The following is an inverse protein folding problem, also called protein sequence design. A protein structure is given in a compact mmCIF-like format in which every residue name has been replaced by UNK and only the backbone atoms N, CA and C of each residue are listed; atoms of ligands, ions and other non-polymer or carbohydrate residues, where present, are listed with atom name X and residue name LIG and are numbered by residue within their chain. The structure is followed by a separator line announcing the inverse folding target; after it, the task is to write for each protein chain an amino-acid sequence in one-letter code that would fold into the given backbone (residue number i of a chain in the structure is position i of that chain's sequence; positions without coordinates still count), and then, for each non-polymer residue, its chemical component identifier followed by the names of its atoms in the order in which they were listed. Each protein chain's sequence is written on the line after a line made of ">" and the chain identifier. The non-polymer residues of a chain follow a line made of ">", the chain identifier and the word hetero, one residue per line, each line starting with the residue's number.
data_IF_295495958679
#
_entry.id   IF_295495958679
#
_cell.length_a   1.000
_cell.length_b   1.000
_cell.length_c   1.000
_cell.angle_alpha   90.00
_cell.angle_beta   90.00
_cell.angle_gamma   90.00
#
_symmetry.space_group_name_H-M   'P 1'
#
loop_
_entity.id
_entity.type
_entity.pdbx_description
1 polymer ?
#
# COMPACT_ATOMS: atom_id res chain seq x y z
N UNK A 1 0.13 24.98 1.00
CA UNK A 1 0.63 23.88 1.63
C UNK A 1 1.16 22.84 1.07
N UNK A 2 1.85 22.55 0.93
CA UNK A 2 2.54 20.84 0.68
C UNK A 2 2.54 19.33 1.03
N UNK A 3 2.16 18.89 0.98
CA UNK A 3 1.70 17.22 2.08
C UNK A 3 2.71 16.97 2.54
N UNK A 4 4.36 17.39 1.90
CA UNK A 4 5.45 16.74 2.08
C UNK A 4 6.12 17.83 1.70
N UNK A 5 6.96 18.49 2.25
CA UNK A 5 8.15 19.22 1.99
C UNK A 5 9.20 19.06 1.34
N UNK A 6 9.37 17.85 1.04
CA UNK A 6 10.72 17.04 0.50
C UNK A 6 10.34 16.59 -0.93
N UNK A 7 9.06 16.04 -0.99
CA UNK A 7 8.61 15.84 -2.18
C UNK A 7 8.58 16.56 -3.43
N UNK A 8 8.97 16.26 -4.77
CA UNK A 8 9.02 16.80 -5.67
C UNK A 8 7.68 17.74 -6.35
N UNK A 9 7.76 18.63 -7.36
CA UNK A 9 6.49 19.27 -7.84
C UNK A 9 5.86 18.33 -8.68
N UNK A 10 6.05 16.99 -8.91
CA UNK A 10 5.74 15.83 -9.80
C UNK A 10 4.92 14.76 -9.80
N UNK A 11 4.61 13.82 -10.24
CA UNK A 11 4.11 12.65 -9.67
C UNK A 11 4.64 12.17 -8.61
N UNK A 12 4.21 11.59 -7.74
CA UNK A 12 4.50 11.12 -5.92
C UNK A 12 4.37 9.96 -6.54
N UNK A 13 5.17 8.68 -6.51
CA UNK A 13 5.42 7.32 -6.18
C UNK A 13 5.04 6.66 -5.14
N UNK A 14 4.23 6.32 -5.13
CA UNK A 14 3.82 4.98 -4.01
C UNK A 14 4.70 4.51 -3.02
N UNK A 15 5.97 4.20 -3.71
CA UNK A 15 7.08 3.74 -2.92
C UNK A 15 7.67 5.47 -1.63
N UNK A 16 7.79 6.43 -2.36
CA UNK A 16 8.20 7.47 -1.63
C UNK A 16 7.12 7.83 -0.64
N UNK A 17 6.04 7.60 -0.93
CA UNK A 17 4.63 7.38 0.28
C UNK A 17 5.31 6.24 1.51
N UNK A 18 4.78 5.31 1.03
CA UNK A 18 5.09 3.89 1.76
C UNK A 18 6.65 4.39 2.99
N UNK A 19 7.72 4.89 2.36
CA UNK A 19 9.06 5.32 2.62
C UNK A 19 8.53 6.50 3.79
N UNK A 20 7.64 7.53 3.38
CA UNK A 20 7.55 8.91 4.20
C UNK A 20 6.97 8.05 5.55
N UNK A 21 5.69 7.07 5.39
CA UNK A 21 5.31 6.89 6.52
C UNK A 21 5.62 5.81 7.57
N UNK A 22 6.58 5.06 6.81
CA UNK A 22 7.42 4.13 7.97
C UNK A 22 8.97 5.29 8.66
N UNK A 23 8.92 6.07 7.61
CA UNK A 23 10.16 7.10 8.41
C UNK A 23 9.51 7.76 9.61
N UNK A 24 7.95 8.08 10.05
CA UNK A 24 6.84 8.50 10.79
C UNK A 24 6.72 7.74 11.67
N UNK A 25 6.90 6.20 11.82
CA UNK A 25 7.10 5.08 13.02
C UNK A 25 5.38 4.12 12.38
N UNK A 26 5.22 4.52 10.82
CA UNK A 26 4.01 3.27 10.54
C UNK A 26 4.89 1.80 10.13
N UNK A 27 3.85 1.31 10.58
CA UNK A 27 4.60 -0.32 9.99
C UNK A 27 3.99 -0.53 8.87
N UNK A 28 4.53 -0.95 7.58
CA UNK A 28 3.79 -1.67 6.58
C UNK A 28 3.77 -3.19 6.73
N UNK A 29 2.62 -3.49 6.22
CA UNK A 29 1.86 -4.68 5.87
C UNK A 29 1.49 -5.14 4.45
N UNK A 30 2.12 -5.67 3.63
CA UNK A 30 2.14 -5.87 2.05
C UNK A 30 1.48 -7.44 1.97
N UNK A 31 0.48 -6.87 1.37
CA UNK A 31 0.32 -8.59 0.78
C UNK A 31 -0.10 -7.93 -0.67
N UNK A 32 0.68 -9.41 -1.68
CA UNK A 32 1.18 -9.22 -3.06
C UNK A 32 1.11 -10.49 -3.20
N UNK A 33 0.40 -10.46 -4.92
CA UNK A 33 -0.03 -11.22 -5.86
C UNK A 33 1.63 -11.83 -6.45
N UNK A 34 1.21 -12.94 -6.63
CA UNK A 34 2.91 -13.40 -7.76
C UNK A 34 3.11 -12.90 -8.82
N UNK A 35 2.41 -11.91 -9.48
CA UNK A 35 2.47 -11.01 -10.84
C UNK A 35 4.24 -9.93 -11.02
N UNK A 36 4.59 -10.47 -12.02
CA UNK A 36 6.16 -9.92 -12.26
C UNK A 36 6.45 -8.28 -11.89
N UNK A 37 5.49 -7.72 -12.07
CA UNK A 37 5.48 -6.22 -11.16
C UNK A 37 5.57 -6.16 -9.76
N UNK A 38 5.24 -6.96 -9.38
CA UNK A 38 5.17 -6.64 -7.69
C UNK A 38 6.66 -7.48 -7.16
N UNK A 39 7.49 -7.58 -8.06
CA UNK A 39 9.09 -7.89 -8.06
C UNK A 39 9.84 -6.67 -7.61
N UNK A 40 10.11 -6.06 -8.84
CA UNK A 40 10.07 -4.66 -9.04
C UNK A 40 9.37 -3.66 -7.87
N UNK A 41 8.14 -3.75 -7.66
CA UNK A 41 8.17 -2.62 -6.57
C UNK A 41 8.36 -3.53 -5.15
N UNK A 42 8.26 -4.67 -4.62
CA UNK A 42 9.60 -4.90 -3.76
C UNK A 42 10.81 -4.30 -3.47
N UNK A 43 11.57 -4.72 -4.99
CA UNK A 43 12.79 -4.07 -4.65
C UNK A 43 13.14 -2.58 -4.42
N UNK A 44 12.37 -1.98 -5.24
CA UNK A 44 12.49 -0.82 -4.90
C UNK A 44 12.00 -0.11 -3.82
N UNK A 45 10.83 -0.89 -3.06
CA UNK A 45 10.10 -0.34 -1.58
C UNK A 45 11.77 -0.79 -0.85
N UNK A 46 12.34 -1.93 -0.87
CA UNK A 46 13.26 -2.57 0.39
C UNK A 46 14.46 -1.58 0.05
N UNK A 47 14.71 -1.34 -1.45
CA UNK A 47 15.91 -0.02 -0.97
C UNK A 47 15.90 1.02 -0.39
N UNK A 48 14.54 1.57 -0.96
CA UNK A 48 14.03 2.56 -0.18
C UNK A 48 14.16 2.81 1.24
N UNK A 49 13.27 1.67 2.07
CA UNK A 49 13.53 1.63 2.99
C UNK A 49 14.94 1.51 3.87
N UNK A 50 15.85 0.75 2.80
CA UNK A 50 17.38 0.67 3.75
C UNK A 50 17.75 2.11 3.46
N UNK A 51 17.45 2.74 2.32
CA UNK A 51 18.35 4.01 2.81
C UNK A 51 18.02 4.78 3.74
N UNK A 52 16.28 5.11 4.04
CA UNK A 52 15.78 5.36 4.76
C UNK A 52 16.02 5.39 6.51
N UNK A 53 17.04 3.74 6.41
CA UNK A 53 16.97 3.62 7.99
C UNK A 53 16.18 2.64 8.78
N UNK A 54 14.88 2.15 7.75
CA UNK A 54 13.31 1.54 8.59
C UNK A 54 12.98 0.32 7.98
N UNK A 55 13.61 -0.33 7.61
CA UNK A 55 13.54 -1.70 6.90
C UNK A 55 13.08 -2.81 7.68
N UNK A 56 13.06 -2.46 9.00
CA UNK A 56 12.50 -3.53 10.32
C UNK A 56 11.04 -2.83 10.10
N UNK A 57 10.60 -1.62 9.55
CA UNK A 57 9.31 -1.37 9.51
C UNK A 57 7.97 -2.33 8.65
N UNK A 58 8.78 -2.69 7.74
CA UNK A 58 8.14 -3.54 6.55
C UNK A 58 8.00 -5.05 6.48
N UNK A 59 6.91 -6.14 6.98
CA UNK A 59 6.53 -7.14 6.32
C UNK A 59 5.82 -7.05 5.04
N UNK A 60 6.61 -8.20 4.40
CA UNK A 60 6.38 -8.56 2.65
C UNK A 60 5.70 -10.31 2.65
N UNK A 61 4.46 -10.13 2.11
CA UNK A 61 4.10 -11.69 1.84
C UNK A 61 3.64 -11.45 0.59
N UNK A 62 3.85 -12.97 0.31
CA UNK A 62 3.18 -12.95 -1.19
C UNK A 62 2.32 -14.36 -1.67
N UNK A 63 1.38 -14.09 -2.08
CA UNK A 63 0.00 -14.88 -2.04
C UNK A 63 0.07 -15.40 -3.28
N UNK A 64 -0.31 -17.08 -3.66
CA UNK A 64 -0.51 -17.09 -4.74
C UNK A 64 -2.36 -16.77 -5.13
N UNK A 65 -3.02 -16.83 -4.45
CA UNK A 65 -4.80 -16.03 -4.64
C UNK A 65 -4.90 -14.58 -3.95
N UNK A 66 -4.30 -13.91 -4.27
CA UNK A 66 -5.09 -12.50 -3.73
C UNK A 66 -5.69 -11.48 -4.49
N UNK A 67 -7.04 -11.43 -4.93
CA UNK A 67 -7.75 -10.37 -5.52
C UNK A 67 -8.22 -9.38 -4.89
N UNK A 68 -8.05 -9.19 -3.69
CA UNK A 68 -8.25 -8.02 -2.80
C UNK A 68 -7.24 -6.71 -3.21
N UNK A 69 -8.04 -5.13 -3.61
CA UNK A 69 -6.73 -4.16 -3.72
C UNK A 69 -7.47 -3.16 -2.80
N UNK A 70 -6.57 -3.03 -1.70
CA UNK A 70 -6.67 -1.74 -1.20
C UNK A 70 -5.45 -1.41 -0.27
N UNK A 71 -5.75 0.34 0.79
CA UNK A 71 -4.91 0.10 1.77
C UNK A 71 -5.74 0.75 2.82
N UNK A 72 -5.56 -0.35 4.11
CA UNK A 72 -5.60 0.34 4.81
C UNK A 72 -4.85 0.45 6.20
N UNK A 73 -5.77 2.02 6.91
CA UNK A 73 -5.04 2.37 7.89
C UNK A 73 -5.83 2.27 9.30
N UNK A 74 -5.12 2.47 10.49
CA UNK A 74 -6.63 2.27 11.70
C UNK A 74 -7.43 3.58 11.45
N UNK A 75 -7.86 4.15 10.57
CA UNK A 75 -9.05 5.09 10.56
C UNK A 75 -9.61 5.27 9.07
N UNK A 76 -8.71 4.50 7.81
CA UNK A 76 -9.08 4.66 6.87
C UNK A 76 -9.43 3.69 5.71
N UNK A 77 -10.03 3.35 5.29
CA UNK A 77 -10.01 2.01 3.99
C UNK A 77 -9.86 2.83 2.55
N UNK A 78 -8.91 2.74 1.53
CA UNK A 78 -9.35 2.62 0.15
C UNK A 78 -9.23 1.54 -0.22
N UNK A 79 -10.21 1.34 -1.11
CA UNK A 79 -10.64 -0.05 -1.70
C UNK A 79 -11.15 0.13 -3.01
N UNK A 80 -11.10 -0.45 -3.75
CA UNK A 80 -11.55 -0.76 -5.59
C UNK A 80 -11.22 -1.90 -6.38
N UNK A 81 -12.25 -1.59 -7.48
CA UNK A 81 -11.48 -2.65 -8.68
C UNK A 81 -10.14 -2.30 -9.16
N UNK A 82 -9.27 -1.30 -8.54
CA UNK A 82 -8.54 -0.87 -9.27
C UNK A 82 -7.18 -1.27 -8.47
N UNK A 83 -5.94 -1.81 -9.44
CA UNK A 83 -4.31 -2.16 -9.17
C UNK A 83 -3.57 -0.96 -9.27
N UNK A 84 -2.93 -0.68 -7.85
CA UNK A 84 -2.18 0.17 -7.84
C UNK A 84 -0.64 0.23 -8.67
N UNK A 85 -0.99 0.53 -9.22
CA UNK A 85 -0.18 0.89 -11.05
C UNK A 85 -0.46 1.89 -11.74
N UNK A 86 0.22 2.30 -12.18
CA UNK A 86 0.46 3.49 -13.09
C UNK A 86 -0.58 3.26 -14.21
N UNK A 87 -0.65 2.18 -14.86
CA UNK A 87 -2.17 1.77 -15.63
C UNK A 87 -3.42 1.35 -15.30
N UNK A 88 -3.22 1.13 -14.01
CA UNK A 88 -4.67 1.04 -13.63
C UNK A 88 -5.42 2.38 -13.00
N UNK A 89 -4.34 2.91 -12.14
CA UNK A 89 -4.90 4.11 -11.87
C UNK A 89 -5.55 4.71 -13.15
N UNK A 90 -5.53 4.76 -14.25
CA UNK A 90 -5.37 5.52 -16.09
C UNK A 90 -6.27 4.84 -16.62
N UNK A 91 -7.11 3.46 -15.68
CA UNK A 91 -8.64 3.13 -16.43
C UNK A 91 -9.52 3.79 -16.27
N UNK A 92 -10.45 4.20 -17.38
CA UNK A 92 -11.76 5.35 -17.24
C UNK A 92 -12.53 4.51 -16.18
N UNK A 93 -12.54 3.15 -15.51
CA UNK A 93 -13.74 2.93 -15.39
C UNK A 93 -13.27 1.94 -14.04
N UNK A 94 -12.47 2.26 -13.62
CA UNK A 94 -11.61 2.07 -12.28
C UNK A 94 -12.19 2.62 -10.65
N UNK A 95 -12.92 2.24 -10.08
CA UNK A 95 -13.85 2.92 -8.87
C UNK A 95 -12.59 2.51 -7.88
N UNK A 96 -12.20 4.11 -6.71
CA UNK A 96 -11.99 4.19 -5.71
C UNK A 96 -12.72 4.42 -4.80
N UNK A 97 -13.10 3.78 -3.90
CA UNK A 97 -13.53 3.58 -2.66
C UNK A 97 -12.83 4.28 -1.42
N UNK A 98 -13.35 5.53 -0.60
CA UNK A 98 -12.65 6.22 0.64
C UNK A 98 -13.30 5.77 1.65
N UNK A 99 -13.40 4.86 2.89
CA UNK A 99 -14.29 4.94 3.77
C UNK A 99 -13.60 5.56 5.08
N UNK A 100 -14.31 6.03 5.67
CA UNK A 100 -13.56 6.38 7.37
C UNK A 100 -14.68 5.71 8.20
N UNK A 101 -15.81 4.66 7.78
CA UNK A 101 -16.50 4.34 8.52
C UNK A 101 -16.10 3.19 9.32
N UNK A 102 -15.77 3.50 10.73
CA UNK A 102 -15.27 2.23 11.75
C UNK A 102 -15.87 0.79 11.70
N UNK A 103 -16.83 0.53 11.14
CA UNK A 103 -17.69 -0.87 10.45
C UNK A 103 -17.00 -1.22 9.73
N UNK A 104 -16.28 -0.44 8.35
CA UNK A 104 -15.91 -0.65 7.08
C UNK A 104 -14.36 -0.88 7.07
N UNK A 105 -14.00 -0.02 8.12
CA UNK A 105 -12.16 -0.67 8.33
C UNK A 105 -12.15 -1.81 9.31
N UNK A 106 -13.49 -1.82 10.47
CA UNK A 106 -13.13 -3.31 11.56
C UNK A 106 -13.16 -4.06 10.80
N UNK A 107 -14.33 -4.36 9.70
CA UNK A 107 -14.58 -5.42 8.68
C UNK A 107 -13.10 -5.22 7.61
N UNK A 108 -12.22 -4.69 7.26
CA UNK A 108 -11.34 -4.86 6.46
C UNK A 108 -10.10 -5.20 7.15
N UNK A 109 -9.91 -4.83 8.46
CA UNK A 109 -9.00 -5.21 9.18
C UNK A 109 -9.38 -7.12 9.31
N UNK A 110 -10.41 -7.43 9.91
CA UNK A 110 -10.66 -8.56 10.05
C UNK A 110 -10.40 -9.74 8.94
N UNK A 111 -10.83 -9.15 7.78
CA UNK A 111 -10.08 -9.60 6.58
C UNK A 111 -8.87 -9.79 5.90
N UNK A 112 -8.03 -8.55 6.71
CA UNK A 112 -6.52 -8.05 6.40
C UNK A 112 -6.11 -9.36 7.29
N UNK A 113 -6.08 -9.46 9.07
CA UNK A 113 -5.56 -10.02 9.58
C UNK A 113 -5.77 -11.64 9.41
N UNK A 114 -7.14 -12.39 8.26
CA UNK A 114 -7.27 -13.69 8.09
C UNK A 114 -5.82 -14.05 7.32
N UNK A 115 -5.43 -13.30 6.33
CA UNK A 115 -4.16 -13.50 5.72
C UNK A 115 -2.67 -13.55 6.48
N UNK A 116 -2.65 -13.28 7.87
CA UNK A 116 -1.90 -13.84 8.55
C UNK A 116 -2.17 -15.28 8.99
N UNK A 117 -2.96 -16.19 9.23
CA UNK A 117 -3.44 -16.85 9.60
C UNK A 117 -3.86 -18.11 8.06
N UNK A 118 -3.01 -18.61 7.88
CA UNK A 118 -3.63 -19.71 6.20
C UNK A 118 -4.00 -21.15 6.62
#
# INVERSE_FOLDING_TARGET
>A
MALNPEWPRTDIHLVEVLASLATRGARLHLHVGTDDHNRYFESSLKEALADAGVSGQCLWKVHRHLHTKGILTDQILVSGSMNFTRNGIRLLDESVDISFAPESVGEARAHFDSYEHP
#
